data_IF_286499498597
#
_entry.id   IF_286499498597
#
_cell.length_a   1.000
_cell.length_b   1.000
_cell.length_c   1.000
_cell.angle_alpha   90.00
_cell.angle_beta   90.00
_cell.angle_gamma   90.00
#
_symmetry.space_group_name_H-M   'P 1'
#
loop_
_entity.id
_entity.type
_entity.pdbx_description
1 polymer ?
#
# COMPACT_ATOMS: atom_id res chain seq x y z
N UNK A 1 -1.99 21.54 6.08
CA UNK A 1 -1.36 23.04 6.82
C UNK A 1 -1.36 24.29 6.11
N UNK A 2 -0.97 25.17 7.01
CA UNK A 2 -0.58 26.65 6.34
C UNK A 2 0.38 27.19 7.08
N UNK A 3 1.16 27.63 6.54
CA UNK A 3 2.35 28.54 7.43
C UNK A 3 2.76 29.81 6.67
N UNK A 4 3.48 30.83 7.31
CA UNK A 4 3.64 32.23 6.51
C UNK A 4 4.59 32.03 5.82
N UNK A 5 4.74 32.33 4.63
CA UNK A 5 5.57 33.02 3.56
C UNK A 5 6.79 33.15 4.08
N UNK A 6 7.39 34.52 4.73
CA UNK A 6 8.20 35.01 5.42
C UNK A 6 9.07 34.27 6.27
N UNK A 7 8.67 33.49 6.88
CA UNK A 7 9.38 33.07 8.12
C UNK A 7 9.16 31.39 8.24
N UNK A 8 8.41 30.65 7.77
CA UNK A 8 7.96 29.40 7.73
C UNK A 8 6.81 29.26 8.71
N UNK A 9 6.45 30.43 9.89
CA UNK A 9 5.74 30.03 11.14
C UNK A 9 4.34 29.34 10.62
N UNK A 10 3.92 28.11 10.96
CA UNK A 10 2.84 27.46 11.02
C UNK A 10 1.69 28.45 11.77
N UNK A 11 0.75 28.47 11.08
CA UNK A 11 -0.55 29.01 11.06
C UNK A 11 -1.46 28.28 11.51
N UNK A 12 -2.01 27.41 10.53
CA UNK A 12 -3.39 27.20 10.59
C UNK A 12 -2.31 25.17 9.98
N UNK A 13 -3.32 24.20 11.03
CA UNK A 13 -3.63 22.99 10.26
C UNK A 13 -4.55 22.17 10.63
N UNK A 14 -5.31 21.25 9.90
CA UNK A 14 -6.30 20.57 9.67
C UNK A 14 -5.87 18.93 9.21
N UNK A 15 -6.72 18.20 10.03
CA UNK A 15 -6.28 16.64 9.65
C UNK A 15 -6.76 16.46 7.81
N UNK A 16 -5.99 15.55 7.50
CA UNK A 16 -6.82 14.54 6.24
C UNK A 16 -7.13 13.64 5.78
N UNK A 17 -7.17 12.56 7.10
CA UNK A 17 -7.34 11.45 6.86
C UNK A 17 -6.30 10.24 6.24
N UNK A 18 -5.57 11.09 5.02
CA UNK A 18 -4.56 10.10 4.56
C UNK A 18 -3.52 11.07 4.07
N UNK A 19 -2.25 10.98 3.64
CA UNK A 19 -1.29 11.32 3.05
C UNK A 19 -1.54 12.61 2.30
N UNK A 20 -1.00 13.50 1.76
CA UNK A 20 -1.21 14.53 0.99
C UNK A 20 -0.35 14.86 0.43
N UNK A 21 -0.38 14.47 -1.19
CA UNK A 21 0.81 14.55 -2.09
C UNK A 21 0.67 15.86 -3.21
N UNK A 22 -0.44 15.93 -3.25
CA UNK A 22 -1.09 16.64 -4.15
C UNK A 22 -0.70 17.85 -4.02
N UNK A 23 -0.27 19.00 -4.70
CA UNK A 23 -0.39 20.22 -4.46
C UNK A 23 -1.54 21.23 -4.35
N UNK A 24 -1.74 22.25 -3.57
CA UNK A 24 -2.97 22.43 -3.17
C UNK A 24 -3.25 23.93 -4.17
N UNK A 25 -4.61 23.88 -4.49
CA UNK A 25 -5.21 25.13 -5.37
C UNK A 25 -5.41 25.41 -4.60
N UNK A 26 -5.87 27.08 -5.15
CA UNK A 26 -7.04 28.35 -4.73
C UNK A 26 -7.84 28.89 -5.73
N UNK A 27 -8.98 29.23 -5.38
CA UNK A 27 -9.76 29.99 -6.26
C UNK A 27 -10.52 30.65 -6.04
N UNK A 28 -11.34 31.53 -6.31
CA UNK A 28 -12.57 32.49 -6.29
C UNK A 28 -13.95 32.00 -6.94
N UNK A 29 -14.62 31.73 -5.50
CA UNK A 29 -16.32 31.37 -6.21
C UNK A 29 -17.44 31.83 -5.43
N UNK A 30 -18.09 32.98 -6.04
CA UNK A 30 -20.03 33.43 -5.09
C UNK A 30 -18.68 34.49 -4.25
N UNK A 31 -17.73 34.97 -5.06
CA UNK A 31 -16.98 36.09 -4.01
C UNK A 31 -16.24 35.89 -2.69
N UNK A 32 -16.23 34.45 -2.87
CA UNK A 32 -15.11 33.69 -1.66
C UNK A 32 -13.81 32.90 -2.19
N UNK A 33 -13.43 33.02 -1.51
CA UNK A 33 -11.63 32.65 -1.69
C UNK A 33 -12.03 30.56 -1.09
N UNK A 34 -11.57 29.95 -1.63
CA UNK A 34 -11.25 28.85 -1.36
C UNK A 34 -9.70 28.34 -1.73
N UNK A 35 -9.36 27.26 -0.47
CA UNK A 35 -8.40 26.26 -0.90
C UNK A 35 -8.61 25.10 -0.91
N UNK A 36 -8.51 24.03 -2.04
CA UNK A 36 -8.74 22.94 -2.10
C UNK A 36 -7.30 21.79 -1.89
N UNK A 37 -7.38 20.52 -1.44
CA UNK A 37 -6.35 20.10 -1.28
C UNK A 37 -7.28 18.40 -2.42
N UNK A 38 -5.98 17.81 -3.13
CA UNK A 38 -6.02 16.50 -3.45
C UNK A 38 -5.67 15.51 -2.67
N UNK A 39 -6.68 14.70 -1.91
CA UNK A 39 -5.87 13.93 -0.56
C UNK A 39 -5.68 12.43 -1.32
N UNK A 40 -4.54 11.61 -0.92
CA UNK A 40 -4.86 10.84 -1.01
C UNK A 40 -2.99 10.37 -0.83
N UNK A 41 -2.95 9.49 -0.29
CA UNK A 41 -1.68 8.46 0.14
C UNK A 41 -1.38 7.75 -1.02
N UNK A 42 -0.28 7.90 -1.92
CA UNK A 42 0.03 6.88 -2.78
C UNK A 42 1.52 7.19 -3.06
N UNK A 43 1.74 7.13 -4.67
CA UNK A 43 2.79 7.19 -5.92
C UNK A 43 3.78 6.28 -5.54
N UNK A 44 5.19 6.50 -6.12
CA UNK A 44 6.26 5.30 -5.82
C UNK A 44 6.60 5.11 -4.99
N UNK A 45 6.75 6.10 -3.77
CA UNK A 45 7.27 5.97 -2.42
C UNK A 45 6.89 4.57 -1.53
N UNK A 46 5.49 4.95 -1.70
CA UNK A 46 4.41 3.71 -0.74
C UNK A 46 4.08 2.64 -1.22
N UNK A 47 4.14 2.15 -2.92
CA UNK A 47 4.40 1.42 -3.67
C UNK A 47 5.69 0.48 -3.54
N UNK A 48 6.56 0.91 -4.06
CA UNK A 48 7.94 0.61 -3.83
C UNK A 48 8.48 0.15 -2.70
N UNK A 49 8.90 1.58 -2.03
CA UNK A 49 9.66 1.70 -0.19
C UNK A 49 8.89 1.43 0.78
N UNK A 50 7.60 0.36 0.54
CA UNK A 50 6.36 0.18 1.29
C UNK A 50 6.75 -0.49 3.04
N UNK A 51 7.67 -0.50 3.30
CA UNK A 51 8.57 -0.96 4.11
C UNK A 51 8.55 0.15 4.83
N UNK A 52 9.24 1.27 4.25
CA UNK A 52 9.77 2.73 4.92
C UNK A 52 8.63 3.57 4.91
N UNK A 53 7.67 3.66 3.95
CA UNK A 53 6.36 4.58 3.69
C UNK A 53 5.96 4.21 4.60
N UNK A 54 6.11 3.03 5.53
CA UNK A 54 4.88 3.09 7.25
C UNK A 54 5.09 4.00 7.99
N UNK A 55 6.20 4.84 7.77
CA UNK A 55 6.82 5.80 9.10
C UNK A 55 5.79 6.87 8.72
N UNK A 56 5.36 7.49 7.80
CA UNK A 56 3.98 7.92 7.39
C UNK A 56 3.01 7.96 8.21
N UNK A 57 2.80 6.95 8.92
CA UNK A 57 1.44 6.60 9.67
C UNK A 57 0.35 6.81 9.26
N UNK A 58 -0.02 6.97 7.68
CA UNK A 58 -1.12 6.94 6.72
C UNK A 58 -1.42 6.32 6.09
N UNK A 59 -2.91 5.86 6.08
CA UNK A 59 -3.43 4.73 5.07
C UNK A 59 -4.01 5.29 3.70
N UNK A 60 -4.37 4.74 2.75
CA UNK A 60 -4.11 5.53 1.48
C UNK A 60 -6.08 5.61 1.59
N UNK A 61 -6.40 6.73 1.76
CA UNK A 61 -8.07 7.38 1.42
C UNK A 61 -8.05 8.52 0.66
N UNK A 62 -8.82 8.84 -0.75
CA UNK A 62 -9.00 9.18 -1.79
C UNK A 62 -10.04 10.43 -1.89
N UNK A 63 -9.78 11.48 -1.44
CA UNK A 63 -10.80 12.92 -1.23
C UNK A 63 -10.63 13.93 -1.42
N UNK A 64 -11.35 14.72 -1.74
CA UNK A 64 -11.09 16.17 -1.72
C UNK A 64 -11.88 16.87 -0.69
N UNK A 65 -10.21 18.37 -0.53
CA UNK A 65 -11.06 18.72 0.60
C UNK A 65 -10.75 20.04 0.59
N UNK A 66 -11.91 20.89 0.82
CA UNK A 66 -12.08 22.28 0.69
C UNK A 66 -12.13 23.13 1.88
N UNK A 67 -11.43 24.25 1.48
CA UNK A 67 -11.10 24.77 2.89
C UNK A 67 -11.92 26.04 2.46
N UNK A 68 -12.80 27.18 3.53
CA UNK A 68 -12.32 28.71 3.37
C UNK A 68 -12.62 29.45 5.02
N UNK A 69 -12.60 30.07 4.37
CA UNK A 69 -13.06 31.41 5.93
C UNK A 69 -14.13 30.96 6.48
N UNK A 70 -14.30 30.86 7.55
CA UNK A 70 -15.81 30.16 8.36
C UNK A 70 -16.01 29.14 8.29
N UNK A 71 -15.57 28.29 7.82
CA UNK A 71 -16.27 26.45 7.16
C UNK A 71 -16.42 25.91 8.29
N UNK A 72 -17.05 24.75 8.69
CA UNK A 72 -17.86 24.63 9.89
C UNK A 72 -17.92 23.13 9.72
N UNK A 73 -17.62 22.09 8.50
CA UNK A 73 -18.05 21.37 7.56
C UNK A 73 -17.73 20.49 8.61
N UNK A 74 -17.83 18.80 9.07
CA UNK A 74 -17.09 17.89 9.77
C UNK A 74 -16.18 17.57 8.64
N UNK A 75 -14.81 16.97 9.12
CA UNK A 75 -14.32 16.17 8.19
C UNK A 75 -15.04 14.68 8.48
N UNK A 76 -15.31 13.79 7.51
CA UNK A 76 -15.85 12.55 7.68
C UNK A 76 -14.63 11.78 8.21
N UNK A 77 -14.75 10.45 9.05
CA UNK A 77 -13.87 9.22 9.66
C UNK A 77 -13.96 8.79 8.53
N UNK A 78 -12.52 8.29 8.15
CA UNK A 78 -12.51 7.43 7.29
C UNK A 78 -12.99 5.88 7.49
N UNK A 79 -13.13 5.29 6.61
CA UNK A 79 -13.76 3.46 6.71
C UNK A 79 -12.23 2.89 6.48
N UNK A 80 -11.37 2.29 7.78
CA UNK A 80 -10.46 1.44 7.29
C UNK A 80 -10.50 0.23 7.45
N UNK A 81 -10.52 -0.87 6.53
CA UNK A 81 -10.90 -2.51 7.02
C UNK A 81 -9.78 -2.60 7.49
N UNK A 82 -9.74 -3.61 8.96
CA UNK A 82 -8.54 -3.99 9.26
C UNK A 82 -7.71 -4.81 8.23
N UNK A 83 -6.08 -5.16 8.90
CA UNK A 83 -5.57 -6.00 8.28
C UNK A 83 -5.91 -7.28 8.54
N UNK A 84 -5.63 -8.05 7.49
CA UNK A 84 -5.71 -9.36 7.40
C UNK A 84 -4.98 -10.14 8.38
N UNK A 85 -5.23 -11.07 8.90
CA UNK A 85 -3.65 -11.92 9.80
C UNK A 85 -3.37 -12.81 8.56
N UNK A 86 -2.35 -13.24 8.01
CA UNK A 86 -1.67 -13.94 7.27
C UNK A 86 -2.28 -15.69 7.61
N UNK A 87 -2.38 -16.01 6.22
CA UNK A 87 -2.62 -17.42 6.24
C UNK A 87 -2.00 -18.52 5.29
N UNK A 88 -0.65 -18.59 6.07
CA UNK A 88 0.28 -18.77 5.16
C UNK A 88 -0.10 -20.62 5.12
N UNK A 89 -0.11 -21.18 3.38
CA UNK A 89 0.00 -22.83 3.95
C UNK A 89 1.66 -23.14 4.29
N UNK A 90 1.61 -24.68 4.59
CA UNK A 90 3.06 -25.23 5.24
C UNK A 90 3.93 -24.47 3.99
N UNK A 91 5.15 -24.31 4.35
CA UNK A 91 6.30 -24.11 3.57
C UNK A 91 6.79 -25.43 3.20
N UNK A 92 7.04 -25.19 2.12
CA UNK A 92 7.83 -27.16 1.33
C UNK A 92 8.93 -26.84 0.61
N UNK A 93 9.15 -25.63 0.28
CA UNK A 93 10.23 -25.17 -0.77
C UNK A 93 11.95 -25.35 0.44
N UNK A 94 12.69 -25.60 -0.60
CA UNK A 94 14.14 -25.41 -0.09
C UNK A 94 14.79 -24.07 -0.07
N UNK A 95 15.42 -23.81 1.34
CA UNK A 95 16.13 -22.50 1.13
C UNK A 95 16.92 -21.35 -0.07
N UNK A 96 17.01 -22.51 -0.89
CA UNK A 96 17.23 -21.88 -2.19
C UNK A 96 16.85 -21.46 -3.12
N UNK A 97 15.10 -22.17 -3.34
CA UNK A 97 13.90 -22.12 -4.12
C UNK A 97 13.43 -20.32 -3.10
N UNK A 98 13.40 -20.64 -2.35
CA UNK A 98 12.89 -19.40 -1.53
C UNK A 98 13.86 -18.02 -1.25
N UNK A 99 15.20 -18.30 -1.46
CA UNK A 99 16.38 -17.33 -2.39
C UNK A 99 16.45 -17.23 -3.44
N UNK A 100 15.72 -18.05 -4.50
CA UNK A 100 15.41 -17.32 -6.03
C UNK A 100 14.30 -16.48 -6.07
N UNK A 101 13.44 -17.03 -5.17
CA UNK A 101 11.56 -16.34 -5.21
C UNK A 101 11.98 -15.24 -4.58
N UNK A 102 12.32 -14.73 -4.14
CA UNK A 102 12.93 -13.43 -3.28
C UNK A 102 13.51 -12.72 -4.42
N UNK A 103 14.49 -12.90 -5.33
CA UNK A 103 15.20 -12.05 -6.57
C UNK A 103 14.14 -11.67 -7.44
N UNK A 104 13.40 -13.19 -7.85
CA UNK A 104 11.91 -12.77 -8.59
C UNK A 104 11.08 -11.87 -8.01
N UNK A 105 10.92 -11.80 -7.08
CA UNK A 105 10.01 -11.13 -6.28
C UNK A 105 10.34 -9.65 -6.30
N UNK A 106 11.26 -9.79 -5.91
CA UNK A 106 12.21 -8.22 -6.31
C UNK A 106 12.12 -7.19 -7.76
N UNK A 107 12.59 -8.34 -8.56
CA UNK A 107 12.95 -7.87 -9.80
C UNK A 107 11.64 -7.61 -10.25
N UNK A 108 10.22 -8.46 -9.83
CA UNK A 108 8.97 -8.31 -11.15
C UNK A 108 8.05 -7.53 -10.29
N UNK A 109 7.84 -7.95 -8.99
CA UNK A 109 6.87 -7.78 -8.26
C UNK A 109 6.96 -5.98 -6.71
N UNK A 110 8.51 -6.02 -6.74
CA UNK A 110 8.31 -4.87 -5.87
C UNK A 110 7.97 -3.57 -5.87
N UNK A 111 7.88 -3.27 -7.32
CA UNK A 111 7.37 -1.92 -7.82
C UNK A 111 5.78 -1.31 -6.89
N UNK A 112 5.30 -2.25 -7.00
CA UNK A 112 3.91 -2.18 -6.51
C UNK A 112 3.50 -2.91 -5.08
N UNK A 113 4.07 -3.89 -4.89
CA UNK A 113 3.90 -4.88 -3.38
C UNK A 113 4.75 -4.68 -2.74
N UNK A 114 5.72 -3.74 -3.17
CA UNK A 114 6.72 -3.61 -1.47
C UNK A 114 8.69 -4.35 -1.93
N UNK A 115 9.44 -3.19 -1.82
CA UNK A 115 10.62 -4.26 -1.94
C UNK A 115 10.38 -5.42 -0.63
N UNK A 116 10.99 -6.65 -0.90
CA UNK A 116 10.97 -7.95 -0.06
C UNK A 116 9.28 -8.31 0.51
N UNK A 117 8.70 -8.04 0.30
CA UNK A 117 6.96 -8.04 -0.14
C UNK A 117 6.51 -7.34 1.27
N UNK A 118 7.73 -6.10 1.19
CA UNK A 118 6.57 -4.99 2.32
C UNK A 118 6.06 -4.19 1.93
N UNK A 119 4.49 -4.12 1.51
CA UNK A 119 4.04 -3.32 0.83
C UNK A 119 3.67 -1.93 2.18
N UNK A 120 3.58 -0.77 1.74
CA UNK A 120 3.25 0.25 2.13
C UNK A 120 1.22 0.91 2.06
N UNK A 121 0.74 -0.01 1.46
CA UNK A 121 -0.54 -0.01 2.23
C UNK A 121 -1.45 0.02 0.87
N UNK A 122 -0.74 0.67 0.16
CA UNK A 122 -1.38 1.34 -1.24
C UNK A 122 -1.91 0.00 -1.96
N UNK A 123 -1.16 -0.70 -2.27
CA UNK A 123 -1.22 -1.97 -2.95
C UNK A 123 -1.66 -3.27 -1.66
N UNK A 124 -2.26 -4.26 -2.35
CA UNK A 124 -2.57 -5.59 -1.09
C UNK A 124 -0.89 -5.78 -0.79
N UNK A 125 -0.94 -6.36 0.70
CA UNK A 125 0.57 -6.83 1.13
C UNK A 125 0.28 -8.45 1.22
N UNK A 126 1.12 -8.82 -0.16
CA UNK A 126 1.11 -10.40 0.12
C UNK A 126 1.69 -11.07 0.72
N UNK A 127 2.34 -10.71 1.94
CA UNK A 127 2.51 -11.66 3.03
C UNK A 127 0.86 -11.82 3.93
N UNK A 128 0.35 -11.16 3.59
CA UNK A 128 -1.44 -11.38 4.21
C UNK A 128 -2.28 -11.99 3.02
N UNK A 129 -2.17 -12.88 2.40
CA UNK A 129 -2.84 -13.59 1.51
C UNK A 129 -3.96 -14.30 2.13
N UNK A 130 -4.89 -14.48 2.13
CA UNK A 130 -5.83 -15.69 2.30
C UNK A 130 -5.97 -16.70 1.81
N UNK A 131 -6.42 -18.08 2.73
CA UNK A 131 -6.06 -19.27 1.69
C UNK A 131 -6.45 -19.33 0.17
N UNK A 132 -7.88 -18.88 0.19
CA UNK A 132 -8.05 -18.60 -1.49
C UNK A 132 -7.23 -17.43 -2.47
N UNK A 133 -6.80 -17.19 -1.92
CA UNK A 133 -5.85 -16.20 -2.98
C UNK A 133 -4.11 -16.99 -3.13
N UNK A 134 -3.51 -17.82 -1.93
CA UNK A 134 -3.16 -18.54 -2.15
C UNK A 134 -3.12 -20.05 -3.26
N UNK A 135 -4.45 -20.26 -3.14
CA UNK A 135 -5.11 -22.06 -3.96
C UNK A 135 -4.78 -21.00 -5.29
N UNK A 136 -5.44 -19.43 -5.64
CA UNK A 136 -5.48 -19.00 -7.08
C UNK A 136 -3.99 -18.36 -7.17
N UNK A 137 -2.71 -18.61 -6.62
CA UNK A 137 -1.83 -17.53 -6.61
C UNK A 137 -1.27 -17.48 -8.23
N UNK A 138 -1.13 -18.50 -8.96
CA UNK A 138 -0.61 -18.70 -10.46
C UNK A 138 -1.54 -18.10 -10.76
N UNK A 139 -3.00 -18.63 -10.96
CA UNK A 139 -3.54 -17.85 -12.38
C UNK A 139 -3.61 -15.99 -11.90
N UNK A 140 -3.45 -15.82 -10.50
CA UNK A 140 -3.48 -14.03 -10.53
C UNK A 140 -2.55 -13.79 -11.49
N UNK A 141 -1.02 -14.54 -11.13
CA UNK A 141 0.24 -13.64 -11.56
C UNK A 141 -0.24 -14.13 -12.88
N UNK A 142 -0.84 -15.15 -13.85
CA UNK A 142 -0.56 -15.10 -14.95
C UNK A 142 -1.79 -14.41 -15.77
N UNK A 143 -2.46 -13.43 -14.77
CA UNK A 143 -3.39 -12.45 -15.23
C UNK A 143 -4.94 -12.48 -15.34
N UNK A 144 -5.47 -13.04 -14.15
CA UNK A 144 -6.90 -13.88 -13.51
C UNK A 144 -7.45 -12.51 -12.81
N UNK A 145 -6.31 -10.73 -12.76
CA UNK A 145 -7.07 -9.39 -11.61
C UNK A 145 -6.17 -8.96 -12.96
N UNK A 146 -6.64 -8.99 -13.93
CA UNK A 146 -5.79 -7.92 -14.90
C UNK A 146 -7.01 -6.35 -15.41
N UNK A 147 -8.04 -6.92 -15.16
CA UNK A 147 -9.12 -6.08 -14.41
C UNK A 147 -9.08 -5.23 -13.74
N UNK A 148 -8.01 -5.84 -12.50
CA UNK A 148 -7.78 -4.52 -11.30
C UNK A 148 -6.30 -4.15 -11.11
N UNK A 149 -6.22 -4.14 -12.16
CA UNK A 149 -4.79 -3.62 -12.38
C UNK A 149 -3.52 -4.28 -12.51
N UNK A 150 -3.45 -5.92 -11.71
CA UNK A 150 -2.44 -6.78 -11.68
C UNK A 150 -2.11 -7.51 -13.22
N UNK A 151 -0.74 -6.84 -13.60
CA UNK A 151 -0.42 -7.62 -14.99
C UNK A 151 -0.71 -8.66 -14.76
N UNK A 152 -0.40 -9.33 -15.89
CA UNK A 152 -0.30 -10.92 -16.45
C UNK A 152 1.48 -10.76 -16.63
N UNK A 153 2.04 -11.94 -16.00
CA UNK A 153 3.43 -12.38 -16.22
C UNK A 153 3.53 -13.50 -16.84
N UNK A 154 2.72 -14.05 -17.72
CA UNK A 154 1.98 -15.25 -18.87
C UNK A 154 3.14 -15.85 -19.72
N UNK A 155 3.78 -14.16 -20.28
CA UNK A 155 5.40 -14.23 -21.20
C UNK A 155 6.40 -13.78 -20.61
N UNK A 156 6.30 -13.52 -19.01
CA UNK A 156 7.44 -13.80 -18.17
C UNK A 156 7.97 -14.13 -17.52
N UNK A 157 7.34 -15.09 -16.73
CA UNK A 157 8.06 -15.65 -15.61
C UNK A 157 7.06 -17.12 -16.11
N UNK A 158 7.88 -18.30 -15.97
CA UNK A 158 8.09 -19.52 -15.85
C UNK A 158 6.80 -20.14 -14.83
N UNK A 159 6.14 -21.30 -15.10
CA UNK A 159 5.44 -21.95 -14.14
C UNK A 159 6.00 -22.48 -12.83
N UNK A 160 7.41 -22.61 -12.76
CA UNK A 160 8.12 -22.65 -11.06
C UNK A 160 9.07 -21.52 -10.58
N UNK A 161 9.39 -20.56 -11.34
CA UNK A 161 9.14 -19.44 -10.99
C UNK A 161 8.34 -18.89 -10.41
N UNK A 162 7.05 -18.72 -10.74
CA UNK A 162 5.88 -17.96 -10.19
C UNK A 162 5.92 -19.20 -8.33
N UNK A 163 5.88 -20.48 -8.57
CA UNK A 163 5.93 -21.15 -7.51
C UNK A 163 7.17 -20.93 -6.37
N UNK A 164 8.26 -20.06 -6.82
CA UNK A 164 9.25 -19.98 -6.01
C UNK A 164 9.07 -18.78 -5.41
N UNK A 165 8.76 -17.69 -6.26
CA UNK A 165 8.21 -16.49 -5.65
C UNK A 165 6.59 -17.18 -4.38
N UNK A 166 5.70 -17.61 -5.04
CA UNK A 166 4.98 -17.90 -3.76
C UNK A 166 5.67 -18.81 -2.54
N UNK A 167 6.83 -19.59 -2.68
CA UNK A 167 7.32 -20.30 -1.41
C UNK A 167 7.55 -18.54 -0.19
N UNK A 168 8.47 -17.97 -1.51
CA UNK A 168 9.20 -16.48 -0.94
C UNK A 168 8.09 -15.96 0.13
N UNK A 169 6.96 -15.73 -0.49
CA UNK A 169 6.11 -15.00 0.28
C UNK A 169 5.37 -15.53 1.15
N UNK A 170 5.33 -16.92 1.06
CA UNK A 170 5.19 -18.28 2.45
C UNK A 170 6.01 -17.66 3.50
N UNK A 171 7.00 -18.03 3.02
CA UNK A 171 8.00 -17.28 3.91
C UNK A 171 8.06 -15.98 4.82
N UNK A 172 7.75 -15.05 4.35
CA UNK A 172 7.71 -13.84 4.52
C UNK A 172 6.44 -13.70 5.20
N UNK A 173 5.57 -14.48 5.47
CA UNK A 173 4.01 -14.77 5.95
C UNK A 173 4.22 -14.94 7.47
N UNK A 174 5.10 -16.35 7.35
CA UNK A 174 5.21 -16.43 8.45
C UNK A 174 6.13 -15.40 9.26
N UNK A 175 7.48 -15.25 8.75
CA UNK A 175 8.17 -14.35 9.19
C UNK A 175 7.35 -13.00 9.83
N UNK A 176 6.04 -12.90 9.30
CA UNK A 176 5.63 -11.72 10.05
C UNK A 176 4.59 -11.63 11.32
N UNK A 177 3.99 -13.49 10.83
CA UNK A 177 3.01 -14.00 12.24
C UNK A 177 4.11 -14.40 13.10
N UNK A 178 5.44 -14.71 13.22
CA UNK A 178 6.17 -14.82 14.24
C UNK A 178 6.33 -13.25 14.80
N UNK A 179 6.41 -12.14 14.12
CA UNK A 179 6.79 -10.63 14.49
C UNK A 179 5.68 -9.90 15.32
N UNK A 180 4.25 -10.05 14.62
CA UNK A 180 3.55 -9.61 15.24
C UNK A 180 2.44 -10.32 15.90
N UNK A 181 2.22 -11.93 16.14
CA UNK A 181 1.25 -12.36 16.69
C UNK A 181 2.03 -14.00 17.76
N UNK A 182 3.46 -13.54 18.19
CA UNK A 182 3.88 -14.21 18.83
C UNK A 182 3.66 -14.74 20.20
N UNK A 183 2.76 -13.71 20.32
CA UNK A 183 1.71 -13.94 21.88
C UNK A 183 0.53 -14.63 21.77
N UNK A 184 0.28 -15.01 20.84
CA UNK A 184 -1.05 -15.44 20.25
C UNK A 184 -1.05 -17.19 20.11
N UNK A 185 0.18 -17.68 20.12
CA UNK A 185 0.73 -18.89 20.20
C UNK A 185 1.02 -19.80 21.34
#
# INVERSE_FOLDING_TARGET
MAYRATDGKKLWESPANSGVMAAPVTYMAGGEQYVTFMVGWGGAFSTFAGGQSKNAGVRPYAEVLTFKIGGDEKLAEPDFPPLAKPEPPEQTASAEEIAEGKDLMNGHCSQCHGMNAASGGVTPDLRRLSADTHDHFKAIVMGARLSKGMPSYAEVLEPDEIDKIHAYLIKRANDLLDKEYSDDQ
#
